data_IF_212125611239
#
_entry.id   IF_212125611239
#
_cell.length_a   1.000
_cell.length_b   1.000
_cell.length_c   1.000
_cell.angle_alpha   90.00
_cell.angle_beta   90.00
_cell.angle_gamma   90.00
#
_symmetry.space_group_name_H-M   'P 1'
#
loop_
_entity.id
_entity.type
_entity.pdbx_description
1 polymer ?
#
# COMPACT_ATOMS: atom_id res chain seq x y z
N UNK A 1 17.70 -19.74 14.29
CA UNK A 1 18.89 -19.20 14.14
C UNK A 1 19.52 -19.05 15.85
N UNK A 2 20.51 -18.70 16.35
CA UNK A 2 21.00 -19.04 17.71
C UNK A 2 20.74 -17.95 18.19
N UNK A 3 20.52 -17.59 19.65
CA UNK A 3 20.22 -16.23 20.04
C UNK A 3 21.36 -15.69 20.27
N UNK A 4 22.69 -16.02 20.30
CA UNK A 4 23.68 -14.91 20.48
C UNK A 4 23.82 -14.06 18.66
N UNK A 5 23.74 -14.78 17.51
CA UNK A 5 23.34 -14.58 16.31
C UNK A 5 22.54 -12.95 16.79
N UNK A 6 21.13 -13.30 17.42
CA UNK A 6 20.36 -12.24 17.29
C UNK A 6 20.95 -10.64 18.27
N UNK A 7 21.50 -11.03 19.50
CA UNK A 7 22.02 -9.99 19.81
C UNK A 7 22.89 -9.06 19.42
N UNK A 8 23.77 -9.55 18.54
CA UNK A 8 24.94 -9.35 17.44
C UNK A 8 23.96 -8.64 16.18
N UNK A 9 23.26 -8.88 15.56
CA UNK A 9 22.31 -8.44 14.55
C UNK A 9 21.85 -7.07 15.54
N UNK A 10 21.30 -7.36 16.25
CA UNK A 10 20.69 -5.99 17.10
C UNK A 10 21.38 -4.91 17.22
N UNK A 11 22.65 -5.24 17.60
CA UNK A 11 23.37 -4.06 17.84
C UNK A 11 24.48 -3.78 16.90
N UNK A 12 24.69 -4.17 15.62
CA UNK A 12 24.82 -3.80 14.40
C UNK A 12 23.99 -3.17 14.04
N UNK A 13 22.66 -3.61 13.78
CA UNK A 13 21.20 -2.40 13.52
C UNK A 13 21.37 -1.10 14.21
N UNK A 14 21.61 -1.03 15.60
CA UNK A 14 21.42 0.42 16.14
C UNK A 14 22.81 1.12 16.02
N UNK A 15 24.10 0.35 15.90
CA UNK A 15 25.19 1.33 15.55
C UNK A 15 25.28 2.06 14.37
N UNK A 16 24.58 1.02 13.05
CA UNK A 16 24.16 1.26 11.89
C UNK A 16 23.21 2.50 11.85
N UNK A 17 21.83 2.46 12.31
CA UNK A 17 20.87 3.45 12.64
C UNK A 17 21.91 5.13 13.47
N UNK A 18 22.76 4.66 13.93
CA UNK A 18 23.52 6.33 14.52
C UNK A 18 24.19 6.78 13.61
N UNK A 19 25.11 5.60 12.85
CA UNK A 19 26.28 6.29 12.08
C UNK A 19 25.47 7.48 10.42
N UNK A 20 24.24 6.57 10.05
CA UNK A 20 23.76 7.58 9.24
C UNK A 20 22.73 8.46 9.83
N UNK A 21 22.35 9.06 11.16
CA UNK A 21 22.17 10.22 11.89
C UNK A 21 20.72 10.12 12.74
N UNK A 22 20.19 8.89 12.31
CA UNK A 22 18.85 8.25 12.77
C UNK A 22 18.92 8.31 14.42
N UNK A 23 17.35 8.57 15.41
CA UNK A 23 17.60 8.27 16.28
C UNK A 23 17.04 6.76 16.19
N UNK A 24 17.92 6.11 17.08
CA UNK A 24 17.47 4.72 17.30
C UNK A 24 16.01 4.41 18.43
N UNK A 25 14.47 4.52 18.42
CA UNK A 25 13.50 4.31 18.96
C UNK A 25 13.33 3.02 19.33
N UNK A 26 12.95 2.05 18.37
CA UNK A 26 12.90 0.56 18.96
C UNK A 26 13.01 -0.41 18.36
N UNK A 27 13.64 -2.10 18.64
CA UNK A 27 12.98 -3.16 18.18
C UNK A 27 12.25 -3.67 18.20
N UNK A 28 11.73 -3.55 17.15
CA UNK A 28 10.64 -5.16 16.60
C UNK A 28 10.92 -6.11 17.02
N UNK A 29 10.66 -7.37 17.52
CA UNK A 29 10.64 -8.84 17.36
C UNK A 29 9.26 -9.32 17.44
N UNK A 30 9.00 -9.58 16.31
CA UNK A 30 7.54 -10.34 15.62
C UNK A 30 7.27 -11.72 16.35
N UNK A 31 6.76 -12.21 16.94
CA UNK A 31 6.12 -13.32 18.07
C UNK A 31 6.51 -14.71 16.09
N UNK A 32 7.25 -15.48 17.00
CA UNK A 32 7.47 -16.74 15.95
C UNK A 32 6.84 -17.44 15.42
N UNK A 33 5.59 -17.26 15.49
CA UNK A 33 3.78 -17.91 15.26
C UNK A 33 3.55 -16.94 14.08
N UNK A 34 3.93 -15.39 13.86
CA UNK A 34 3.14 -14.86 13.20
C UNK A 34 3.29 -15.24 11.90
N UNK A 35 2.10 -15.17 11.25
CA UNK A 35 2.49 -15.26 9.75
C UNK A 35 2.77 -14.55 8.58
N UNK A 36 3.11 -13.22 9.26
CA UNK A 36 3.60 -11.90 8.39
C UNK A 36 4.26 -11.11 9.39
N UNK A 37 6.04 -11.50 9.97
CA UNK A 37 6.87 -10.57 10.77
C UNK A 37 6.74 -9.27 10.21
N UNK A 38 7.50 -9.44 8.89
CA UNK A 38 7.70 -7.87 7.94
C UNK A 38 6.91 -7.06 8.39
N UNK A 39 5.53 -7.58 7.93
CA UNK A 39 4.22 -6.56 7.76
C UNK A 39 4.27 -6.44 9.85
N UNK A 40 4.30 -7.14 10.36
CA UNK A 40 4.21 -7.17 11.78
C UNK A 40 4.86 -5.72 12.02
N UNK A 41 6.40 -5.63 12.50
CA UNK A 41 7.03 -4.56 12.07
C UNK A 41 7.12 -3.32 11.07
N UNK A 42 6.22 -3.51 10.28
CA UNK A 42 5.52 -2.21 9.53
C UNK A 42 4.67 -1.76 10.09
N UNK A 43 3.40 -2.19 10.94
CA UNK A 43 2.74 -1.92 11.52
C UNK A 43 2.91 -0.89 12.45
N UNK A 44 4.09 -1.30 13.26
CA UNK A 44 5.11 -0.87 14.22
C UNK A 44 5.46 0.61 13.98
N UNK A 45 6.10 0.28 12.75
CA UNK A 45 7.11 1.60 12.25
C UNK A 45 5.94 2.66 11.88
N UNK A 46 4.72 2.26 11.13
CA UNK A 46 4.10 3.50 10.91
C UNK A 46 3.28 3.98 11.59
N UNK A 47 2.94 3.06 12.98
CA UNK A 47 2.24 3.20 14.12
C UNK A 47 3.19 4.66 14.81
N UNK A 48 4.89 4.65 15.19
CA UNK A 48 5.54 5.41 15.50
C UNK A 48 6.07 6.55 14.25
N UNK A 49 5.55 6.95 13.79
CA UNK A 49 6.06 7.42 12.03
C UNK A 49 7.43 7.43 11.94
N UNK A 50 7.78 6.20 12.26
CA UNK A 50 9.73 5.92 11.58
C UNK A 50 9.45 6.10 10.51
N UNK A 51 10.71 7.41 10.28
CA UNK A 51 11.16 7.43 8.99
C UNK A 51 12.18 6.47 8.33
N UNK A 52 12.54 5.88 8.94
CA UNK A 52 13.48 4.35 8.36
C UNK A 52 12.88 3.05 9.01
N UNK A 53 12.90 1.80 9.06
CA UNK A 53 13.57 0.80 9.21
C UNK A 53 14.64 0.13 8.89
N UNK A 54 15.56 -0.04 9.62
CA UNK A 54 17.16 -0.94 10.08
C UNK A 54 16.72 -2.02 9.99
N UNK A 55 17.55 -3.21 8.80
CA UNK A 55 17.20 -4.84 9.02
C UNK A 55 18.42 -5.07 8.72
N UNK A 56 18.88 -6.22 9.34
CA UNK A 56 20.44 -6.48 9.27
C UNK A 56 20.88 -7.57 7.51
N UNK A 57 19.51 -7.72 7.18
CA UNK A 57 20.06 -7.97 5.55
C UNK A 57 18.52 -8.13 4.83
N UNK A 58 18.63 -8.14 3.91
CA UNK A 58 17.40 -7.79 3.26
C UNK A 58 16.48 -9.77 2.96
N UNK A 59 16.91 -10.77 3.86
CA UNK A 59 15.73 -11.68 3.89
C UNK A 59 15.27 -11.37 5.27
N UNK A 60 16.07 -10.80 5.87
CA UNK A 60 14.73 -9.99 7.23
C UNK A 60 13.34 -9.27 6.41
N UNK A 61 13.20 -9.18 5.13
CA UNK A 61 12.36 -8.57 4.66
C UNK A 61 11.84 -9.52 3.40
N UNK A 62 11.98 -10.78 3.38
CA UNK A 62 11.53 -11.48 2.45
C UNK A 62 12.18 -11.38 1.14
N UNK A 63 13.14 -10.31 0.79
CA UNK A 63 14.03 -9.55 -0.40
C UNK A 63 12.95 -8.82 -0.69
N UNK A 64 11.69 -8.22 -0.26
CA UNK A 64 11.07 -7.35 -0.93
C UNK A 64 11.18 -6.16 -0.45
N UNK A 65 12.24 -5.25 -0.45
CA UNK A 65 12.23 -3.70 -0.16
C UNK A 65 11.18 -2.92 -0.41
N UNK A 66 10.60 -3.45 -1.55
CA UNK A 66 9.55 -1.82 -1.77
C UNK A 66 8.13 -1.84 -1.30
N UNK A 67 8.31 -3.20 -0.25
CA UNK A 67 7.03 -3.05 0.93
C UNK A 67 7.13 -2.32 1.82
N UNK A 68 8.27 -2.10 2.28
CA UNK A 68 9.12 -1.11 3.38
C UNK A 68 8.98 0.40 2.39
N UNK A 69 10.12 0.15 1.51
CA UNK A 69 10.13 1.52 0.65
C UNK A 69 8.78 2.55 0.00
N UNK A 70 7.70 1.41 0.29
CA UNK A 70 5.91 2.25 0.48
C UNK A 70 5.52 3.18 1.62
N UNK A 71 6.45 3.37 2.61
CA UNK A 71 5.86 3.95 3.92
C UNK A 71 7.06 4.65 4.51
N UNK A 72 8.16 3.85 4.19
CA UNK A 72 9.54 4.59 4.99
C UNK A 72 11.26 4.28 4.08
N UNK A 73 12.05 4.85 4.28
CA UNK A 73 13.23 4.02 3.93
C UNK A 73 13.61 3.33 4.59
N UNK A 74 13.82 2.04 3.84
CA UNK A 74 14.85 0.89 4.29
C UNK A 74 16.18 1.15 4.51
N UNK A 75 16.86 0.55 5.79
CA UNK A 75 18.30 0.32 5.64
C UNK A 75 18.82 -0.84 5.86
N UNK A 76 19.56 -1.32 5.28
CA UNK A 76 20.28 -2.69 5.15
C UNK A 76 21.75 -2.84 6.04
N UNK A 77 22.09 -3.97 6.83
CA UNK A 77 23.79 -3.64 7.61
C UNK A 77 24.20 -4.51 6.53
N UNK A 78 24.01 -5.13 5.81
CA UNK A 78 24.64 -6.30 5.28
C UNK A 78 24.04 -6.66 4.01
N UNK A 79 24.33 -6.58 2.90
CA UNK A 79 25.14 -5.01 2.54
C UNK A 79 24.74 -4.17 2.71
N UNK A 80 25.66 -2.94 3.43
CA UNK A 80 25.46 -1.71 3.55
C UNK A 80 24.37 -0.81 2.46
N UNK A 81 23.09 -0.89 2.65
CA UNK A 81 22.36 -0.06 1.25
C UNK A 81 21.51 0.60 1.92
N UNK A 82 21.47 1.68 1.80
CA UNK A 82 19.52 2.64 1.83
C UNK A 82 18.92 2.24 0.24
N UNK A 83 17.45 2.06 0.74
CA UNK A 83 16.26 2.14 0.04
C UNK A 83 15.50 3.41 0.16
N UNK A 84 15.59 3.85 -0.65
CA UNK A 84 14.86 5.01 -0.44
C UNK A 84 13.17 5.35 -0.31
N UNK A 85 12.43 5.75 0.23
CA UNK A 85 10.96 5.60 0.20
C UNK A 85 10.44 5.82 -1.17
N UNK A 86 9.55 5.64 -1.30
CA UNK A 86 8.88 5.69 -2.55
C UNK A 86 8.27 7.05 -2.39
N UNK A 87 8.45 8.03 -3.54
CA UNK A 87 7.56 9.43 -3.59
C UNK A 87 6.25 9.71 -3.78
N UNK A 88 5.36 7.91 -3.97
CA UNK A 88 3.97 7.69 -4.47
C UNK A 88 3.91 8.09 -3.05
N UNK A 89 2.86 8.91 -2.53
CA UNK A 89 1.79 9.89 -1.55
C UNK A 89 1.19 8.60 -0.65
N UNK A 90 1.86 8.45 0.59
CA UNK A 90 1.01 7.36 1.81
C UNK A 90 -0.07 6.83 1.31
N UNK A 91 -1.06 7.56 0.74
CA UNK A 91 -2.38 7.34 0.50
C UNK A 91 -2.65 6.18 -0.09
N UNK A 92 -1.25 6.08 -1.53
CA UNK A 92 -1.61 5.03 -2.82
C UNK A 92 -0.65 3.89 -2.23
N UNK A 93 0.69 4.35 -1.38
CA UNK A 93 1.69 2.89 -0.91
C UNK A 93 0.80 1.53 -0.68
N UNK A 94 1.36 0.45 -0.99
CA UNK A 94 0.79 -0.62 -1.10
C UNK A 94 0.63 -0.98 0.44
N UNK A 95 -0.46 -1.91 0.31
CA UNK A 95 -0.25 -2.48 2.20
C UNK A 95 0.63 -3.08 2.91
N UNK A 96 0.87 -2.47 3.91
CA UNK A 96 2.16 -2.94 4.24
C UNK A 96 2.24 -4.63 4.90
N UNK A 97 1.37 -5.65 4.07
CA UNK A 97 0.88 -6.83 4.93
C UNK A 97 -0.14 -7.53 3.52
N UNK A 98 0.60 -8.33 2.93
CA UNK A 98 -0.93 -9.24 2.01
C UNK A 98 -1.65 -8.94 2.69
N UNK A 99 -3.11 -8.53 1.72
CA UNK A 99 -4.72 -8.51 2.05
C UNK A 99 -5.14 -10.08 2.62
N UNK A 100 -4.93 -10.32 3.93
CA UNK A 100 -5.51 -11.63 4.50
C UNK A 100 -7.22 -10.72 4.97
N UNK A 101 -8.04 -11.70 5.11
CA UNK A 101 -9.56 -11.88 5.20
C UNK A 101 -9.65 -10.62 6.38
N UNK A 102 -9.30 -11.08 7.37
CA UNK A 102 -8.36 -10.75 8.42
C UNK A 102 -8.24 -8.91 8.59
N UNK A 103 -7.20 -9.13 7.83
CA UNK A 103 -6.54 -8.09 7.61
C UNK A 103 -8.05 -6.92 7.18
N UNK A 104 -8.59 -7.50 6.23
CA UNK A 104 -9.78 -6.83 5.30
C UNK A 104 -10.42 -6.22 6.19
N UNK A 105 -10.85 -6.81 7.19
CA UNK A 105 -12.39 -6.72 7.53
C UNK A 105 -11.92 -5.60 9.02
N UNK A 106 -10.30 -5.33 9.41
CA UNK A 106 -10.11 -4.70 10.35
C UNK A 106 -9.91 -3.69 9.76
N UNK A 107 -8.98 -3.72 8.42
CA UNK A 107 -9.44 -2.17 7.41
C UNK A 107 -11.01 -1.67 7.54
N UNK A 108 -11.70 -2.64 7.23
CA UNK A 108 -13.13 -1.89 6.92
C UNK A 108 -13.50 -1.34 8.56
N UNK A 109 -13.25 -1.97 9.22
CA UNK A 109 -13.57 -1.49 10.69
C UNK A 109 -12.75 -0.33 11.70
N UNK A 110 -11.41 -0.02 11.21
CA UNK A 110 -11.17 1.62 11.83
C UNK A 110 -11.15 2.68 10.44
N UNK A 111 -11.90 2.36 9.39
CA UNK A 111 -12.02 3.20 8.35
C UNK A 111 -13.02 3.48 8.15
N UNK A 112 -14.31 2.89 9.37
CA UNK A 112 -15.61 2.86 8.99
C UNK A 112 -16.07 4.43 8.38
N UNK A 113 -15.44 5.76 9.69
CA UNK A 113 -16.06 6.94 9.19
C UNK A 113 -15.40 7.29 7.82
N UNK A 114 -14.30 6.92 6.68
CA UNK A 114 -13.85 7.13 5.77
C UNK A 114 -14.47 7.01 4.43
N UNK A 115 -14.97 7.46 3.58
CA UNK A 115 -15.15 7.56 2.33
C UNK A 115 -14.82 6.20 1.59
N UNK A 116 -15.11 4.81 0.93
CA UNK A 116 -14.82 4.02 0.55
C UNK A 116 -14.06 4.53 -1.13
N UNK A 117 -14.52 5.75 -1.40
CA UNK A 117 -13.52 6.09 -2.41
C UNK A 117 -12.92 7.24 -2.46
N UNK A 118 -12.74 7.61 -1.33
CA UNK A 118 -11.47 8.42 -0.87
C UNK A 118 -10.44 8.23 0.05
N UNK A 119 -10.60 6.75 0.86
CA UNK A 119 -9.61 5.91 1.52
C UNK A 119 -9.34 4.79 0.80
N UNK A 120 -8.03 4.97 -0.19
CA UNK A 120 -7.35 3.58 -1.05
C UNK A 120 -7.44 2.20 -0.10
N UNK A 121 -6.82 2.74 1.04
CA UNK A 121 -7.11 1.58 2.25
C UNK A 121 -8.46 1.08 2.07
N UNK A 122 -9.31 1.81 2.22
CA UNK A 122 -10.53 1.11 2.33
C UNK A 122 -11.18 0.32 0.74
N UNK A 123 -10.56 1.20 0.38
CA UNK A 123 -11.06 0.67 -1.47
C UNK A 123 -10.38 -0.87 -1.70
N UNK A 124 -9.20 -0.90 -1.53
CA UNK A 124 -8.44 -1.96 -1.61
C UNK A 124 -8.68 -2.90 -0.71
N UNK A 125 -9.31 -2.98 0.68
CA UNK A 125 -9.66 -3.60 1.91
C UNK A 125 -10.99 -4.55 0.96
N UNK A 126 -11.95 -3.86 0.38
CA UNK A 126 -13.01 -3.48 -0.02
C UNK A 126 -13.31 -4.42 -1.50
N UNK A 127 -12.15 -4.18 -2.18
CA UNK A 127 -12.13 -5.12 -3.41
C UNK A 127 -11.49 -6.60 -3.26
N UNK A 128 -10.67 -6.38 -2.66
CA UNK A 128 -10.36 -7.58 -1.64
C UNK A 128 -11.28 -8.30 -1.33
N UNK A 129 -12.41 -8.08 -0.66
CA UNK A 129 -13.26 -9.08 0.22
C UNK A 129 -14.33 -9.44 -0.82
N UNK A 130 -14.36 -8.47 -2.03
CA UNK A 130 -15.30 -8.72 -3.14
C UNK A 130 -14.62 -9.68 -3.83
N UNK A 131 -13.41 -9.71 -4.26
CA UNK A 131 -12.87 -11.18 -5.29
C UNK A 131 -12.76 -12.19 -4.01
N UNK A 132 -12.50 -12.45 -3.03
CA UNK A 132 -12.42 -13.28 -2.16
C UNK A 132 -14.21 -13.75 -1.60
N UNK A 133 -15.31 -13.79 -2.48
CA UNK A 133 -16.50 -13.43 -2.15
C UNK A 133 -17.09 -13.28 -1.30
N UNK A 134 -16.36 -12.63 0.04
CA UNK A 134 -16.85 -12.31 1.04
C UNK A 134 -17.68 -10.80 1.29
N UNK A 135 -18.07 -10.38 0.84
CA UNK A 135 -18.35 -9.01 0.15
C UNK A 135 -19.08 -8.94 -1.14
N UNK A 136 -20.54 -8.87 -1.13
CA UNK A 136 -21.22 -8.92 -2.37
C UNK A 136 -21.31 -7.47 -2.47
N UNK A 137 -21.35 -7.01 -4.10
CA UNK A 137 -21.28 -5.52 -4.04
C UNK A 137 -22.72 -5.60 -4.58
N UNK A 138 -23.42 -4.13 -3.76
CA UNK A 138 -24.50 -3.99 -4.24
C UNK A 138 -24.36 -3.94 -5.93
N UNK A 139 -25.88 -5.03 -6.10
CA UNK A 139 -26.19 -4.86 -7.62
C UNK A 139 -26.16 -3.65 -8.15
N UNK A 140 -26.70 -2.34 -7.60
CA UNK A 140 -26.76 -1.53 -8.28
C UNK A 140 -26.24 -0.25 -7.95
N UNK A 141 -25.34 0.35 -8.64
CA UNK A 141 -24.40 1.23 -8.82
C UNK A 141 -24.38 2.79 -7.66
N UNK A 142 -23.25 2.34 -7.21
CA UNK A 142 -23.89 4.05 -6.16
C UNK A 142 -24.19 5.41 -7.00
N UNK A 143 -23.94 5.28 -8.49
CA UNK A 143 -24.48 6.52 -9.22
C UNK A 143 -26.03 6.03 -9.34
N UNK A 144 -26.24 4.98 -10.09
CA UNK A 144 -28.28 4.33 -10.08
C UNK A 144 -28.99 4.19 -8.40
N UNK A 145 -28.57 4.27 -7.95
CA UNK A 145 -28.74 4.25 -6.25
C UNK A 145 -28.83 5.62 -5.55
N UNK A 146 -28.36 6.71 -6.06
CA UNK A 146 -28.16 8.09 -6.10
C UNK A 146 -29.33 8.64 -6.70
N UNK A 147 -29.38 8.34 -8.36
CA UNK A 147 -30.49 8.85 -9.40
C UNK A 147 -31.81 8.28 -8.71
N UNK A 148 -32.28 6.64 -8.15
CA UNK A 148 -33.15 6.41 -7.71
C UNK A 148 -34.38 7.19 -6.59
N UNK A 149 -33.02 8.04 -6.11
CA UNK A 149 -33.46 8.14 -4.24
C UNK A 149 -33.06 10.34 -4.72
N UNK A 150 -32.77 10.42 -6.04
CA UNK A 150 -33.06 12.16 -6.26
C UNK A 150 -32.01 12.70 -5.80
N UNK A 151 -30.91 11.99 -5.39
CA UNK A 151 -29.45 12.35 -4.72
C UNK A 151 -28.48 12.80 -5.76
N UNK A 152 -28.18 14.25 -5.69
CA UNK A 152 -27.52 14.24 -6.61
C UNK A 152 -25.45 14.34 -6.03
N UNK A 153 -25.22 13.60 -6.93
CA UNK A 153 -23.43 12.81 -6.74
C UNK A 153 -22.66 13.90 -7.20
N UNK A 154 -22.16 15.02 -6.59
CA UNK A 154 -20.93 16.04 -7.55
C UNK A 154 -19.87 15.00 -7.93
N UNK A 155 -19.42 15.72 -8.83
CA UNK A 155 -18.29 14.69 -9.63
C UNK A 155 -16.88 14.35 -8.98
N UNK A 156 -16.07 13.59 -8.40
CA UNK A 156 -14.98 13.38 -7.45
C UNK A 156 -14.05 14.37 -8.30
N UNK A 157 -13.80 15.47 -7.55
CA UNK A 157 -12.75 16.54 -8.17
C UNK A 157 -12.11 16.28 -9.09
N UNK A 158 -12.25 16.74 -10.42
CA UNK A 158 -11.64 17.15 -11.34
C UNK A 158 -10.52 17.86 -11.12
N UNK A 159 -9.67 18.22 -10.22
CA UNK A 159 -8.39 18.66 -10.16
C UNK A 159 -6.99 18.32 -10.78
N UNK A 160 -7.86 17.66 -12.28
CA UNK A 160 -6.80 17.26 -12.80
C UNK A 160 -6.41 18.40 -14.07
N UNK A 161 -5.82 19.56 -14.31
CA UNK A 161 -5.82 19.86 -15.33
C UNK A 161 -6.29 19.24 -16.20
N UNK A 162 -7.79 19.61 -16.84
CA UNK A 162 -8.04 18.73 -18.21
C UNK A 162 -7.16 19.99 -19.09
N UNK A 163 -6.09 19.07 -19.65
CA UNK A 163 -5.47 19.62 -20.56
C UNK A 163 -6.10 19.69 -21.85
N UNK A 164 -6.73 20.61 -22.28
CA UNK A 164 -7.63 21.01 -23.45
C UNK A 164 -6.88 20.34 -24.47
N UNK A 165 -6.15 19.56 -24.85
CA UNK A 165 -5.11 18.72 -25.72
C UNK A 165 -5.67 18.05 -26.69
N UNK A 166 -6.62 17.29 -26.54
CA UNK A 166 -7.51 16.33 -27.10
C UNK A 166 -9.43 16.58 -27.50
N UNK A 167 -9.26 17.11 -28.68
CA UNK A 167 -10.47 17.01 -29.19
C UNK A 167 -11.45 15.98 -29.18
N UNK A 168 -12.28 15.82 -29.34
CA UNK A 168 -13.18 14.59 -29.05
C UNK A 168 -12.92 13.64 -30.49
N UNK A 169 -12.94 14.55 -31.37
CA UNK A 169 -12.96 14.06 -32.60
C UNK A 169 -11.73 13.08 -32.76
N UNK A 170 -11.23 13.43 -32.12
CA UNK A 170 -9.11 12.69 -31.64
C UNK A 170 -9.65 11.75 -31.10
N UNK A 171 -10.56 11.36 -29.89
CA UNK A 171 -10.39 10.65 -28.56
C UNK A 171 -11.08 9.64 -29.35
N UNK A 172 -12.62 9.74 -30.09
CA UNK A 172 -13.46 8.98 -30.43
C UNK A 172 -12.36 7.88 -31.71
N UNK A 173 -11.30 8.80 -33.07
CA UNK A 173 -10.48 8.22 -33.71
C UNK A 173 -9.71 7.03 -33.09
N UNK A 174 -9.43 7.31 -31.71
CA UNK A 174 -8.26 6.36 -31.38
C UNK A 174 -9.22 5.31 -30.85
N UNK A 175 -10.16 5.54 -29.92
CA UNK A 175 -11.45 4.41 -29.68
C UNK A 175 -11.45 3.56 -30.77
N UNK A 176 -11.99 3.72 -32.50
CA UNK A 176 -12.31 3.00 -33.70
C UNK A 176 -11.04 2.27 -33.81
N UNK A 177 -10.19 2.99 -33.83
CA UNK A 177 -8.64 2.00 -33.94
C UNK A 177 -8.04 1.08 -33.20
N UNK A 178 -8.62 1.09 -31.65
CA UNK A 178 -8.64 0.23 -31.00
C UNK A 178 -9.15 -1.11 -30.65
N UNK A 179 -10.75 -0.38 -31.01
CA UNK A 179 -11.68 -1.30 -31.29
C UNK A 179 -11.68 -1.71 -32.74
N UNK A 180 -10.69 -1.50 -33.93
CA UNK A 180 -10.14 -2.60 -35.02
C UNK A 180 -9.04 -3.31 -34.86
N UNK A 181 -8.18 -2.91 -34.07
CA UNK A 181 -7.21 -3.53 -33.54
C UNK A 181 -7.14 -5.29 -33.09
N UNK A 182 -8.45 -4.51 -32.22
CA UNK A 182 -9.00 -6.11 -31.56
C UNK A 182 -9.86 -6.73 -32.35
N UNK A 183 -10.42 -6.51 -33.59
CA UNK A 183 -11.12 -7.33 -34.17
C UNK A 183 -10.41 -8.18 -35.20
N UNK A 184 -8.97 -7.20 -35.68
CA UNK A 184 -7.93 -7.90 -36.23
C UNK A 184 -7.23 -8.82 -35.42
N UNK A 185 -6.96 -9.45 -34.43
CA UNK A 185 -6.04 -10.15 -33.87
C UNK A 185 -7.12 -11.15 -33.14
N UNK A 186 -8.15 -11.37 -33.42
CA UNK A 186 -9.46 -12.39 -33.44
C UNK A 186 -9.72 -13.51 -34.55
#
# INVERSE_FOLDING_TARGET
MSGADTSRHALAIERHAERLGYDYVYTVRPPEDRPDPVGYGLAIALGMDAAAVVVYDLTTVDHSPARVCDWCDLETVCPPETWARSPIAPEHAGLPHPLTESIAWRIMQQHKGCSAHRCPRKAAAFGFLVRAGKVVPPARTLRERAAARGIRLDPIGSELPVATGADLGTLLSVLDGLVADMRERG
#
